data_IF_989811424842
#
_entry.id   IF_989811424842
#
_cell.length_a   1.000
_cell.length_b   1.000
_cell.length_c   1.000
_cell.angle_alpha   90.00
_cell.angle_beta   90.00
_cell.angle_gamma   90.00
#
_symmetry.space_group_name_H-M   'P 1'
#
loop_
_entity.id
_entity.type
_entity.pdbx_description
1 polymer ?
#
# COMPACT_ATOMS: atom_id res chain seq x y z
N UNK A 1 -6.14 -42.14 13.11
CA UNK A 1 -5.26 -41.66 12.78
C UNK A 1 -6.09 -39.59 12.84
N UNK A 2 -5.52 -38.90 13.70
CA UNK A 2 -5.80 -37.86 13.85
C UNK A 2 -4.88 -37.02 13.45
N UNK A 3 -5.41 -36.36 12.06
CA UNK A 3 -4.53 -35.32 10.91
C UNK A 3 -4.79 -34.19 11.49
N UNK A 4 -2.88 -33.13 12.37
CA UNK A 4 -3.32 -32.28 12.93
C UNK A 4 -3.36 -31.25 11.20
N UNK A 5 -4.55 -29.96 11.55
CA UNK A 5 -4.62 -29.33 10.58
C UNK A 5 -3.77 -27.93 10.91
N UNK A 6 -2.85 -27.48 9.82
CA UNK A 6 -2.77 -25.88 10.27
C UNK A 6 -3.67 -25.03 10.30
N UNK A 7 -2.98 -23.97 10.73
CA UNK A 7 -3.90 -22.21 11.41
C UNK A 7 -4.94 -22.26 10.20
N UNK A 8 -3.86 -22.38 8.57
CA UNK A 8 -4.12 -21.56 7.98
C UNK A 8 -5.34 -22.39 7.09
N UNK A 9 -5.17 -23.66 7.30
CA UNK A 9 -6.34 -24.99 7.11
C UNK A 9 -7.46 -24.66 7.75
N UNK A 10 -7.70 -24.47 8.76
CA UNK A 10 -8.47 -24.25 9.67
C UNK A 10 -9.33 -23.17 9.74
N UNK A 11 -8.17 -21.06 9.47
CA UNK A 11 -9.20 -20.58 8.88
C UNK A 11 -9.86 -20.53 7.60
N UNK A 12 -9.64 -21.23 6.43
CA UNK A 12 -10.26 -21.32 5.37
C UNK A 12 -11.43 -22.61 5.48
N UNK A 13 -11.19 -23.19 6.41
CA UNK A 13 -12.44 -24.54 6.68
C UNK A 13 -13.96 -23.17 7.15
N UNK A 14 -13.18 -22.34 8.07
CA UNK A 14 -14.36 -21.45 8.77
C UNK A 14 -14.65 -20.23 7.68
N UNK A 15 -13.92 -19.95 7.03
CA UNK A 15 -14.24 -18.89 6.29
C UNK A 15 -13.83 -17.76 6.90
N UNK A 16 -12.74 -17.91 7.79
CA UNK A 16 -12.05 -16.55 8.69
C UNK A 16 -11.06 -15.99 7.52
N UNK A 17 -11.27 -14.82 7.42
CA UNK A 17 -10.38 -13.76 6.44
C UNK A 17 -9.03 -13.62 7.06
N UNK A 18 -8.12 -14.20 5.99
CA UNK A 18 -6.57 -13.88 7.00
C UNK A 18 -5.93 -12.81 6.46
N UNK A 19 -5.16 -11.33 7.56
CA UNK A 19 -4.42 -10.39 7.38
C UNK A 19 -2.81 -10.49 6.44
N UNK A 20 -2.91 -9.65 4.80
CA UNK A 20 -1.66 -9.68 4.62
C UNK A 20 -0.94 -8.80 4.12
N UNK A 21 -0.43 -8.16 5.56
CA UNK A 21 0.98 -7.02 5.22
C UNK A 21 1.67 -7.14 4.44
N UNK A 22 2.51 -6.38 3.55
CA UNK A 22 3.35 -6.54 2.67
C UNK A 22 4.65 -6.64 3.32
N UNK A 23 4.80 -5.82 4.15
CA UNK A 23 6.10 -5.45 5.04
C UNK A 23 6.26 -6.95 5.86
N UNK A 24 5.34 -7.70 6.28
CA UNK A 24 5.32 -8.76 7.26
C UNK A 24 4.73 -10.19 6.84
N UNK A 25 5.59 -10.50 5.66
CA UNK A 25 4.72 -12.03 4.86
C UNK A 25 4.17 -12.61 5.54
N UNK A 26 3.55 -13.99 5.92
CA UNK A 26 3.00 -15.13 6.44
C UNK A 26 4.10 -16.37 5.85
N UNK A 27 4.24 -16.62 4.85
CA UNK A 27 4.72 -17.01 4.24
C UNK A 27 6.47 -17.04 4.23
N UNK A 28 7.04 -18.40 4.87
CA UNK A 28 8.81 -18.51 5.53
C UNK A 28 9.42 -18.00 3.96
N UNK A 29 10.45 -17.90 4.31
CA UNK A 29 11.51 -16.99 3.85
C UNK A 29 11.64 -16.17 2.60
N UNK A 30 10.20 -15.47 2.47
CA UNK A 30 10.30 -13.79 1.99
C UNK A 30 10.07 -13.24 2.93
N UNK A 31 10.72 -11.97 2.34
CA UNK A 31 11.15 -10.75 3.31
C UNK A 31 10.28 -9.76 3.49
N UNK A 32 9.14 -9.84 2.22
CA UNK A 32 8.13 -9.01 1.51
C UNK A 32 6.99 -10.09 0.98
N UNK A 33 5.99 -9.36 1.24
CA UNK A 33 4.85 -10.28 0.44
C UNK A 33 4.44 -9.97 -1.12
N UNK A 34 4.23 -10.40 -1.77
CA UNK A 34 3.59 -10.19 -3.01
C UNK A 34 2.32 -10.28 -3.38
N UNK A 35 1.63 -9.17 -3.58
CA UNK A 35 0.32 -9.14 -3.80
C UNK A 35 -0.22 -9.41 -4.32
N UNK A 36 0.20 -9.62 -5.71
CA UNK A 36 -0.38 -10.31 -7.00
C UNK A 36 -0.35 -11.29 -6.34
N UNK A 37 0.23 -12.20 -5.77
CA UNK A 37 -0.03 -14.07 -4.72
C UNK A 37 -1.06 -13.98 -4.17
N UNK A 38 -1.62 -12.92 -3.25
CA UNK A 38 -2.40 -13.23 -2.50
C UNK A 38 -3.58 -13.96 -2.61
N UNK A 39 -4.12 -14.77 -2.09
CA UNK A 39 -5.15 -15.31 -1.61
C UNK A 39 -6.51 -14.73 -1.68
N UNK A 40 -8.02 -15.07 -2.50
CA UNK A 40 -9.09 -14.22 -2.19
C UNK A 40 -9.44 -13.66 -0.94
N UNK A 41 -9.13 -15.38 0.08
CA UNK A 41 -9.85 -15.11 1.38
C UNK A 41 -8.83 -14.08 2.14
N UNK A 42 -8.50 -12.73 1.93
CA UNK A 42 -7.47 -12.09 3.52
C UNK A 42 -8.12 -10.45 2.82
N UNK A 43 -7.91 -9.95 3.44
CA UNK A 43 -7.58 -8.19 3.61
C UNK A 43 -6.01 -8.09 3.51
N UNK A 44 -5.66 -7.10 1.96
CA UNK A 44 -4.18 -7.03 1.81
C UNK A 44 -4.06 -5.01 2.02
N UNK A 45 -3.32 -4.58 2.63
CA UNK A 45 -3.00 -3.67 3.03
C UNK A 45 -0.94 -3.22 3.14
N UNK A 46 -0.52 -1.98 2.73
CA UNK A 46 0.71 -1.44 2.78
C UNK A 46 0.88 -1.77 4.34
N UNK A 47 0.49 -1.29 5.05
CA UNK A 47 0.43 -1.01 6.61
C UNK A 47 -0.29 -1.07 7.48
N UNK A 48 -0.35 -0.66 8.92
CA UNK A 48 -1.09 -1.19 9.65
C UNK A 48 -0.85 0.01 10.79
N UNK A 49 -1.42 -0.05 12.01
CA UNK A 49 -1.54 1.06 13.13
C UNK A 49 -0.09 0.64 14.05
N UNK A 50 0.18 -0.84 14.11
CA UNK A 50 1.41 -1.31 14.64
C UNK A 50 2.73 -1.48 13.81
N UNK A 51 2.78 -0.44 12.90
CA UNK A 51 3.65 -0.57 12.44
C UNK A 51 4.29 0.89 11.68
N UNK A 52 5.34 1.51 10.95
CA UNK A 52 5.62 2.83 10.51
C UNK A 52 4.85 3.03 9.04
N UNK A 53 4.27 3.89 8.93
CA UNK A 53 3.67 4.26 7.51
C UNK A 53 4.94 4.20 5.99
N UNK A 54 3.95 3.57 5.39
CA UNK A 54 4.50 3.52 4.26
C UNK A 54 5.85 4.78 3.72
N UNK A 55 6.00 5.90 4.08
CA UNK A 55 6.44 6.82 3.90
C UNK A 55 8.02 6.92 5.19
N UNK A 56 7.63 6.03 6.26
CA UNK A 56 8.25 6.12 7.30
C UNK A 56 9.18 5.11 7.13
N UNK A 57 8.38 3.87 6.30
CA UNK A 57 9.37 2.64 6.47
C UNK A 57 10.39 2.68 5.32
N UNK A 58 9.67 3.61 3.64
CA UNK A 58 10.97 3.58 2.65
C UNK A 58 11.61 4.28 3.32
N UNK A 59 11.78 5.17 3.96
CA UNK A 59 13.13 6.35 4.36
C UNK A 59 13.92 6.15 5.37
N UNK A 60 13.48 5.12 6.14
CA UNK A 60 13.96 4.37 7.36
C UNK A 60 15.11 3.83 7.09
N UNK A 61 15.32 2.39 6.02
CA UNK A 61 16.61 1.82 6.13
C UNK A 61 16.57 1.43 4.02
N UNK A 62 17.95 2.12 3.91
CA UNK A 62 18.27 2.50 2.46
C UNK A 62 18.80 0.79 1.97
N UNK A 63 19.38 0.39 3.07
CA UNK A 63 19.63 -1.51 2.61
C UNK A 63 18.52 -2.40 2.24
N UNK A 64 16.94 -2.04 3.38
CA UNK A 64 15.84 -2.52 2.65
C UNK A 64 15.35 -2.20 1.68
N UNK A 65 15.25 -1.15 1.93
CA UNK A 65 14.77 -0.29 0.34
C UNK A 65 15.05 -0.48 -0.93
N UNK A 66 16.18 -1.45 -1.11
CA UNK A 66 17.31 -1.94 -2.25
C UNK A 66 17.03 -3.18 -2.47
N UNK A 67 17.10 -3.63 -1.19
CA UNK A 67 16.31 -5.42 -1.30
C UNK A 67 14.99 -5.31 -2.31
N UNK A 68 13.61 -4.17 -1.26
CA UNK A 68 12.53 -4.30 -1.71
C UNK A 68 12.48 -3.97 -3.19
N UNK A 69 12.94 -2.90 -3.36
CA UNK A 69 12.84 -2.17 -4.82
C UNK A 69 13.21 -3.12 -5.96
N UNK A 70 14.57 -3.89 -5.47
CA UNK A 70 14.94 -5.17 -6.74
C UNK A 70 13.73 -6.19 -6.52
N UNK A 71 13.49 -6.56 -5.74
CA UNK A 71 12.45 -7.87 -5.43
C UNK A 71 11.41 -7.82 -5.80
N UNK A 72 10.39 -6.53 -5.44
CA UNK A 72 9.19 -6.10 -5.89
C UNK A 72 8.64 -5.30 -7.02
N UNK A 73 9.86 -4.58 -7.85
CA UNK A 73 10.01 -3.62 -8.64
C UNK A 73 10.60 -4.52 -9.95
N UNK A 74 11.68 -5.26 -9.63
CA UNK A 74 12.30 -5.83 -10.39
C UNK A 74 13.45 -4.75 -11.14
N UNK A 75 13.61 -3.89 -10.27
CA UNK A 75 14.98 -3.48 -10.91
C UNK A 75 16.14 -3.22 -10.28
N UNK A 76 17.21 -3.06 -10.98
CA UNK A 76 18.38 -3.29 -10.52
C UNK A 76 19.14 -1.71 -10.05
N UNK A 77 18.26 -0.75 -10.51
CA UNK A 77 18.61 0.55 -10.34
C UNK A 77 18.64 1.02 -9.16
N UNK A 78 18.74 2.18 -8.67
CA UNK A 78 19.08 2.58 -6.80
C UNK A 78 17.74 3.35 -6.51
N UNK A 79 17.04 2.79 -6.06
CA UNK A 79 15.64 3.42 -5.55
C UNK A 79 15.46 5.08 -5.25
N UNK A 80 14.58 5.83 -5.05
CA UNK A 80 14.80 7.04 -4.62
C UNK A 80 15.02 7.06 -3.04
N UNK A 81 15.44 7.81 -2.52
CA UNK A 81 15.39 7.98 -0.65
C UNK A 81 14.71 8.59 -0.63
N UNK A 82 13.89 9.36 -1.01
CA UNK A 82 12.51 9.96 -0.26
C UNK A 82 11.53 9.19 -0.76
N UNK A 83 10.31 8.76 0.13
CA UNK A 83 8.87 8.29 -0.57
C UNK A 83 8.37 9.20 -1.33
N UNK A 84 9.07 9.33 -2.82
CA UNK A 84 7.45 10.38 -3.49
C UNK A 84 6.42 9.58 -3.76
N UNK A 85 5.11 10.59 -4.31
CA UNK A 85 3.81 10.14 -4.99
C UNK A 85 4.10 8.82 -6.11
N UNK A 86 5.51 8.97 -6.60
CA UNK A 86 5.19 7.54 -7.80
C UNK A 86 5.27 6.47 -6.91
N UNK A 87 6.28 6.26 -5.82
CA UNK A 87 6.50 5.42 -5.05
C UNK A 87 5.53 4.48 -4.46
N UNK A 88 4.44 5.38 -3.56
CA UNK A 88 3.64 5.40 -3.39
C UNK A 88 2.28 4.87 -4.36
N UNK A 89 2.12 5.45 -5.03
CA UNK A 89 1.41 4.77 -6.32
C UNK A 89 1.48 3.64 -6.66
N UNK A 90 2.81 2.98 -6.95
CA UNK A 90 3.53 1.88 -7.62
C UNK A 90 2.56 1.20 -6.50
N UNK A 91 3.17 1.53 -4.94
CA UNK A 91 2.87 0.49 -4.21
C UNK A 91 1.31 0.13 -3.66
N UNK A 92 0.49 0.99 -3.43
CA UNK A 92 -0.86 1.11 -2.98
C UNK A 92 -1.76 0.64 -4.31
N UNK A 93 -1.07 0.78 -5.73
CA UNK A 93 -1.82 0.14 -7.23
C UNK A 93 -1.60 -1.58 -7.26
N UNK A 94 -0.68 -1.72 -6.44
CA UNK A 94 0.02 -3.71 -6.11
C UNK A 94 -1.25 -3.98 -4.76
N UNK A 95 -1.87 -2.95 -4.47
CA UNK A 95 -2.39 -3.59 -3.31
C UNK A 95 -3.94 -3.37 -3.97
N UNK A 96 -4.24 -2.29 -4.54
CA UNK A 96 -5.71 -2.44 -5.42
C UNK A 96 -5.99 -3.30 -6.33
N UNK A 97 -4.64 -4.11 -6.86
CA UNK A 97 -5.04 -4.92 -8.10
C UNK A 97 -4.73 -6.61 -7.35
N UNK A 98 -4.32 -6.47 -6.40
CA UNK A 98 -4.13 -8.14 -5.27
C UNK A 98 -5.37 -8.53 -5.95
N UNK A 99 -5.82 -9.83 -5.66
CA UNK A 99 -6.49 -10.84 -5.32
C UNK A 99 -7.67 -11.33 -4.32
N UNK A 100 -6.73 -10.25 -2.86
CA UNK A 100 -7.63 -10.10 -1.92
C UNK A 100 -8.64 -9.49 -1.48
N UNK A 101 -9.25 -10.27 -1.25
CA UNK A 101 -11.19 -9.85 -1.32
C UNK A 101 -10.98 -8.22 -0.74
N UNK A 102 -10.34 -7.86 0.23
CA UNK A 102 -9.95 -6.75 0.27
C UNK A 102 -9.11 -5.66 0.49
N UNK A 103 -8.94 -4.61 -0.14
CA UNK A 103 -7.61 -3.90 0.06
C UNK A 103 -7.94 -2.71 1.32
N UNK A 104 -7.41 -2.72 2.51
CA UNK A 104 -7.44 -1.50 3.32
C UNK A 104 -6.00 -0.76 3.56
N UNK A 105 -6.24 0.64 3.78
CA UNK A 105 -5.13 1.23 3.66
C UNK A 105 -5.27 2.37 4.83
N UNK A 106 -4.34 2.66 5.67
CA UNK A 106 -4.10 3.73 6.76
C UNK A 106 -4.29 4.94 5.69
N UNK A 107 -5.13 6.04 6.16
CA UNK A 107 -5.43 7.08 5.14
C UNK A 107 -4.00 7.90 5.23
N UNK A 108 -3.02 7.79 6.05
CA UNK A 108 -1.47 8.31 5.79
C UNK A 108 -0.97 7.66 4.58
N UNK A 109 -1.17 6.64 4.31
CA UNK A 109 -0.15 6.09 3.21
C UNK A 109 -1.19 6.52 1.54
N UNK A 110 -2.56 6.92 2.62
CA UNK A 110 -3.27 7.50 0.75
C UNK A 110 -2.75 8.72 0.94
N UNK A 111 -2.41 9.80 1.92
CA UNK A 111 -2.52 11.03 1.38
C UNK A 111 -1.18 11.27 0.62
N UNK A 112 -0.22 10.07 1.30
CA UNK A 112 1.42 10.38 0.41
C UNK A 112 0.71 10.03 -1.11
N UNK A 113 -0.24 10.02 -1.45
CA UNK A 113 -0.37 10.12 -3.26
C UNK A 113 0.07 11.40 -3.64
N UNK A 114 0.06 12.56 -2.64
CA UNK A 114 0.10 13.89 -3.24
C UNK A 114 1.32 14.78 -2.44
N UNK A 115 2.32 15.20 -2.74
CA UNK A 115 3.24 15.56 -2.14
C UNK A 115 2.67 16.91 -0.87
N UNK A 116 1.50 17.58 -1.34
CA UNK A 116 0.91 18.60 -0.80
C UNK A 116 0.59 18.18 1.16
N UNK A 117 0.50 16.84 1.04
CA UNK A 117 0.21 16.23 2.08
C UNK A 117 0.98 15.86 2.90
N UNK A 118 2.36 15.67 2.29
CA UNK A 118 3.56 15.32 3.28
C UNK A 118 4.48 16.10 3.55
N UNK A 119 4.27 16.96 4.09
CA UNK A 119 5.31 18.03 4.56
C UNK A 119 5.89 17.99 5.95
N UNK A 120 5.54 16.96 6.59
CA UNK A 120 5.90 17.04 8.11
C UNK A 120 6.86 15.55 7.40
N UNK A 121 8.25 15.25 8.44
CA UNK A 121 8.92 14.15 8.83
C UNK A 121 8.05 12.66 8.56
N UNK A 122 8.79 11.90 7.61
CA UNK A 122 7.84 10.81 7.48
C UNK A 122 7.56 9.96 8.90
N UNK A 123 8.78 9.65 10.14
CA UNK A 123 8.95 9.45 11.24
C UNK A 123 7.32 9.89 11.70
N UNK A 124 6.95 11.09 11.85
CA UNK A 124 6.05 11.42 12.71
C UNK A 124 4.78 11.48 12.39
N UNK A 125 4.66 10.58 11.12
CA UNK A 125 2.98 10.41 10.86
C UNK A 125 2.76 8.59 11.27
N UNK A 126 3.77 8.39 11.86
CA UNK A 126 3.45 6.88 12.50
C UNK A 126 2.74 6.78 13.85
N UNK A 127 1.65 6.34 14.05
CA UNK A 127 0.60 5.98 15.24
C UNK A 127 1.48 5.59 16.26
N UNK A 128 1.51 4.49 16.15
CA UNK A 128 2.19 3.11 17.37
C UNK A 128 3.44 2.72 16.98
N UNK A 129 4.28 3.16 18.03
CA UNK A 129 5.20 1.90 18.44
C UNK A 129 5.26 1.24 18.87
N UNK A 130 4.95 -0.24 18.86
CA UNK A 130 4.32 -1.52 19.69
C UNK A 130 5.57 -1.87 20.49
N UNK A 131 7.29 -1.36 20.44
CA UNK A 131 8.39 -1.96 20.89
C UNK A 131 8.15 -0.76 22.25
N UNK A 132 7.26 0.28 21.99
CA UNK A 132 7.54 1.27 23.06
C UNK A 132 6.36 1.01 24.14
N UNK A 133 6.24 0.26 25.25
CA UNK A 133 4.79 -0.09 25.97
C UNK A 133 4.30 1.03 26.99
N UNK A 134 4.75 2.57 26.79
CA UNK A 134 4.63 3.86 27.12
C UNK A 134 4.29 4.98 26.30
N UNK A 135 3.96 4.32 24.21
CA UNK A 135 3.97 5.23 23.51
C UNK A 135 2.49 5.87 23.67
N UNK A 136 2.43 7.40 23.22
CA UNK A 136 1.74 7.84 23.46
C UNK A 136 1.03 7.85 22.14
N UNK A 137 -0.73 7.27 21.65
CA UNK A 137 -1.11 7.69 21.02
C UNK A 137 -2.02 9.08 20.09
N UNK A 138 -1.08 9.47 19.93
CA UNK A 138 -1.67 11.34 19.49
C UNK A 138 -1.34 11.61 18.59
N UNK A 139 -0.81 11.19 17.22
CA UNK A 139 -0.91 11.30 15.76
C UNK A 139 -1.87 12.20 15.43
N UNK A 140 -2.63 13.16 14.80
CA UNK A 140 -3.25 14.19 14.07
C UNK A 140 -2.64 14.08 12.99
N UNK A 141 -3.96 13.66 12.19
CA UNK A 141 -4.01 14.01 10.44
C UNK A 141 -4.01 16.00 10.51
N UNK A 142 -3.46 15.90 9.70
CA UNK A 142 -2.63 17.68 9.93
C UNK A 142 -3.02 18.19 8.82
N UNK A 143 -4.15 17.18 7.60
CA UNK A 143 -5.04 18.30 6.96
C UNK A 143 -6.82 17.84 6.89
N UNK A 144 -7.67 18.62 6.74
CA UNK A 144 -9.07 18.93 6.76
C UNK A 144 -9.40 18.32 5.79
N UNK A 145 -10.72 17.88 6.55
CA UNK A 145 -11.69 16.87 5.93
C UNK A 145 -11.93 18.05 4.26
N UNK A 146 -12.51 19.22 4.81
CA UNK A 146 -13.02 19.97 3.71
C UNK A 146 -11.72 20.36 2.61
N UNK A 147 -10.30 20.65 2.97
CA UNK A 147 -9.15 20.39 2.15
C UNK A 147 -9.49 18.93 1.42
N UNK A 148 -9.32 17.82 1.81
CA UNK A 148 -9.93 16.42 1.02
C UNK A 148 -10.58 16.73 -0.34
N UNK A 149 -11.99 17.21 0.47
CA UNK A 149 -13.15 17.21 -0.60
C UNK A 149 -12.77 17.63 -1.14
N UNK A 150 -11.77 19.10 -1.40
CA UNK A 150 -12.03 20.16 -2.71
C UNK A 150 -11.02 19.64 -3.56
N UNK A 151 -10.16 18.89 -2.99
CA UNK A 151 -8.94 18.38 -3.70
C UNK A 151 -9.31 17.09 -4.85
N UNK A 152 -9.73 17.31 -5.84
CA UNK A 152 -9.85 17.12 -6.90
C UNK A 152 -8.94 16.04 -7.52
N UNK A 153 -7.57 16.36 -7.82
CA UNK A 153 -6.61 15.57 -8.32
C UNK A 153 -6.65 14.13 -7.41
N UNK A 154 -6.75 14.57 -5.98
CA UNK A 154 -6.22 13.01 -5.12
C UNK A 154 -7.35 12.06 -5.34
N UNK A 155 -8.88 12.71 -5.16
CA UNK A 155 -9.86 12.28 -4.86
C UNK A 155 -10.17 11.24 -7.11
N UNK A 156 -9.29 11.45 -7.92
CA UNK A 156 -9.11 11.33 -9.34
C UNK A 156 -7.97 10.17 -9.29
N UNK A 157 -7.24 10.83 -8.65
CA UNK A 157 -6.25 9.06 -8.33
C UNK A 157 -6.72 7.88 -7.47
N UNK A 158 -7.37 7.95 -6.59
CA UNK A 158 -7.91 7.19 -5.83
C UNK A 158 -9.31 6.61 -6.39
N UNK A 159 -10.24 7.19 -7.20
CA UNK A 159 -11.15 6.88 -8.13
C UNK A 159 -10.06 5.83 -9.00
N UNK A 160 -9.42 6.51 -9.73
CA UNK A 160 -9.02 5.22 -10.78
C UNK A 160 -8.38 4.08 -10.44
N UNK A 161 -7.28 4.55 -9.53
CA UNK A 161 -7.11 3.18 -8.66
C UNK A 161 -8.08 2.37 -8.15
N UNK A 162 -9.33 2.71 -7.97
CA UNK A 162 -10.59 1.57 -7.49
C UNK A 162 -11.20 1.31 -9.04
N UNK A 163 -10.83 1.94 -9.92
CA UNK A 163 -12.08 2.01 -11.38
C UNK A 163 -11.13 1.06 -11.61
N UNK A 164 -9.52 0.78 -12.20
CA UNK A 164 -8.84 -0.02 -12.98
C UNK A 164 -8.67 -0.83 -12.44
N UNK A 165 -8.63 -1.02 -11.68
CA UNK A 165 -8.75 -2.14 -10.12
C UNK A 165 -9.39 -3.57 -10.46
N UNK A 166 -10.55 -2.96 -11.13
CA UNK A 166 -11.64 -3.80 -11.14
C UNK A 166 -12.63 -3.49 -9.35
N UNK A 167 -12.24 -2.62 -8.69
CA UNK A 167 -12.98 -2.87 -6.96
C UNK A 167 -13.95 -1.45 -7.09
N UNK A 168 -14.72 -0.88 -8.24
CA UNK A 168 -15.36 0.03 -8.16
C UNK A 168 -17.03 -1.12 -8.51
N UNK A 169 -18.00 -0.31 -8.11
CA UNK A 169 -19.39 -0.65 -7.86
C UNK A 169 -20.07 -1.56 -9.37
N UNK A 170 -20.17 -2.63 -9.45
CA UNK A 170 -20.49 -3.35 -10.27
C UNK A 170 -21.69 -2.63 -11.29
N UNK A 171 -21.58 -2.08 -12.90
CA UNK A 171 -22.64 -1.42 -13.86
C UNK A 171 -22.45 0.02 -13.76
N UNK A 172 -21.65 0.64 -12.98
CA UNK A 172 -21.44 2.20 -13.39
C UNK A 172 -19.74 2.03 -14.03
N UNK A 173 -20.26 2.48 -15.59
CA UNK A 173 -18.99 2.65 -16.68
C UNK A 173 -18.52 3.82 -15.65
N UNK A 174 -17.15 3.79 -15.46
CA UNK A 174 -16.53 4.95 -15.48
C UNK A 174 -16.06 5.76 -16.80
N UNK A 175 -17.35 6.92 -16.63
CA UNK A 175 -17.10 7.70 -17.53
C UNK A 175 -15.50 8.83 -17.94
N UNK A 176 -14.96 8.01 -18.99
CA UNK A 176 -13.72 8.46 -19.49
C UNK A 176 -12.16 7.66 -19.37
N UNK A 177 -13.07 6.15 -18.89
CA UNK A 177 -11.89 5.10 -19.11
C UNK A 177 -11.10 5.20 -20.20
N UNK A 178 -11.43 5.75 -21.64
CA UNK A 178 -10.70 5.39 -23.06
C UNK A 178 -10.12 6.05 -23.12
N UNK A 179 -9.22 6.68 -22.37
CA UNK A 179 -8.44 8.11 -22.35
C UNK A 179 -7.23 7.75 -21.77
N UNK A 180 -7.52 6.62 -20.56
CA UNK A 180 -6.34 6.76 -19.46
C UNK A 180 -4.98 5.78 -19.78
N UNK A 181 -5.93 4.76 -20.71
CA UNK A 181 -4.96 3.04 -21.27
C UNK A 181 -3.34 3.94 -21.77
N UNK A 182 -3.36 4.80 -22.53
CA UNK A 182 -2.52 5.45 -23.24
C UNK A 182 -1.58 6.07 -22.83
N UNK A 183 -1.24 6.64 -21.59
CA UNK A 183 -0.96 7.75 -20.67
C UNK A 183 -0.22 7.07 -20.12
N UNK A 184 -0.17 5.40 -19.39
CA UNK A 184 0.25 4.89 -18.48
C UNK A 184 1.78 4.26 -18.77
N UNK A 185 1.76 3.48 -20.29
CA UNK A 185 2.85 3.31 -21.11
C UNK A 185 4.33 3.90 -21.38
N UNK A 186 4.14 5.08 -20.20
CA UNK A 186 4.85 6.28 -20.84
C UNK A 186 5.77 6.92 -19.37
N UNK A 187 5.49 5.77 -18.16
CA UNK A 187 5.90 5.93 -17.20
C UNK A 187 7.62 5.55 -17.29
N UNK A 188 8.33 6.54 -17.75
CA UNK A 188 9.61 6.44 -17.58
C UNK A 188 10.45 6.93 -16.01
N UNK A 189 10.61 5.87 -15.06
CA UNK A 189 11.14 5.85 -14.16
C UNK A 189 12.40 6.89 -14.63
N UNK A 190 12.33 8.50 -14.16
CA UNK A 190 13.34 9.63 -14.68
C UNK A 190 14.99 9.21 -14.50
N UNK A 191 15.58 8.27 -15.18
CA UNK A 191 16.93 8.19 -15.24
C UNK A 191 17.49 8.97 -16.28
N UNK A 192 18.26 9.87 -16.74
CA UNK A 192 18.58 10.38 -17.64
C UNK A 192 19.33 9.11 -18.44
N UNK A 193 19.92 9.10 -19.35
CA UNK A 193 20.67 8.54 -20.39
C UNK A 193 22.40 9.13 -20.34
#
# INVERSE_FOLDING_TARGET
MITMKTSMQVMQELGLIGLRIQRMPSEPNLEFGIPSQYSYMTVCAPSCHDCSTLRAWWEEDEGRRSRFYKTVVGSDEEPPSRCTPEVVHFIVQQHFDAPSMWAIFPLQDLLALKDKYTTRPAPEETINDPTNPKHYWRFRVHVTLESLLNDKDIQATIKDLVTSSGRSFPGKKAEGADESGEKLSKVQLNGKA
#
